data_IF_649677984978
#
_entry.id   IF_649677984978
#
_cell.length_a   1.000
_cell.length_b   1.000
_cell.length_c   1.000
_cell.angle_alpha   90.00
_cell.angle_beta   90.00
_cell.angle_gamma   90.00
#
_symmetry.space_group_name_H-M   'P 1'
#
loop_
_entity.id
_entity.type
_entity.pdbx_description
1 polymer ?
#
# COMPACT_ATOMS: atom_id res chain seq x y z
N UNK A 1 -21.74 3.88 -6.42
CA UNK A 1 -21.02 3.00 -4.76
C UNK A 1 -20.60 2.33 -5.09
N UNK A 2 -19.28 2.07 -4.55
CA UNK A 2 -18.52 0.68 -4.37
C UNK A 2 -18.17 0.26 -3.02
N UNK A 3 -18.02 -0.95 -3.26
CA UNK A 3 -17.54 -1.96 -2.00
C UNK A 3 -16.32 -2.80 -2.39
N UNK A 4 -14.95 -2.30 -1.26
CA UNK A 4 -13.78 -3.28 -1.65
C UNK A 4 -13.61 -4.71 -0.88
N UNK A 5 -13.11 -5.59 -1.78
CA UNK A 5 -12.46 -6.97 -1.12
C UNK A 5 -11.69 -7.26 -1.62
N UNK A 6 -10.14 -6.39 -0.66
CA UNK A 6 -8.92 -6.78 -1.47
C UNK A 6 -8.50 -8.24 -1.25
N UNK A 7 -8.24 -8.43 -2.30
CA UNK A 7 -7.33 -9.95 -2.03
C UNK A 7 -5.71 -9.87 -2.09
N UNK A 8 -5.39 -8.30 -2.89
CA UNK A 8 -4.12 -8.16 -2.12
C UNK A 8 -3.53 -6.87 -0.63
N UNK A 9 -2.48 -7.06 -0.50
CA UNK A 9 -2.34 -6.11 0.31
C UNK A 9 -1.70 -4.31 0.27
N UNK A 10 -2.76 -4.18 -1.25
CA UNK A 10 -2.09 -2.71 -2.06
C UNK A 10 -2.60 -1.37 -1.02
N UNK A 11 -3.89 -1.53 -0.42
CA UNK A 11 -4.62 -0.68 0.18
C UNK A 11 -4.83 0.68 -0.69
N UNK A 12 -5.38 0.74 -2.01
CA UNK A 12 -5.87 1.40 -2.65
C UNK A 12 -7.47 1.47 -2.46
N UNK A 13 -8.14 0.58 -2.06
CA UNK A 13 -9.31 0.52 -1.29
C UNK A 13 -9.37 1.43 -0.02
N UNK A 14 -8.41 2.26 0.60
CA UNK A 14 -8.63 2.97 2.02
C UNK A 14 -8.29 4.46 1.30
N UNK A 15 -8.08 4.52 0.01
CA UNK A 15 -8.44 5.94 -0.08
C UNK A 15 -9.08 6.60 -1.69
N UNK A 16 -9.09 8.18 -1.89
CA UNK A 16 -10.14 8.74 -3.06
C UNK A 16 -9.13 8.82 -3.93
N UNK A 17 -7.90 8.21 -4.14
CA UNK A 17 -6.87 8.34 -5.11
C UNK A 17 -7.24 7.20 -6.10
N UNK A 18 -7.13 7.80 -7.23
CA UNK A 18 -7.08 6.54 -8.45
C UNK A 18 -5.41 6.36 -9.39
N UNK A 19 -4.95 5.68 -9.38
CA UNK A 19 -4.10 6.13 -10.29
C UNK A 19 -4.04 5.44 -11.85
N UNK A 20 -4.07 5.81 -12.95
CA UNK A 20 -4.49 5.37 -14.31
C UNK A 20 -2.84 5.65 -15.21
N UNK A 21 -2.21 4.69 -15.97
CA UNK A 21 -1.42 5.36 -16.57
C UNK A 21 -1.93 5.14 -18.17
N UNK A 22 -1.36 6.43 -18.50
CA UNK A 22 -1.76 7.11 -19.90
C UNK A 22 -1.06 6.33 -21.38
N UNK A 23 -1.19 5.50 -21.55
CA UNK A 23 -0.62 4.32 -22.58
C UNK A 23 -0.34 5.43 -23.82
N UNK A 24 0.07 6.12 -24.52
CA UNK A 24 -0.47 7.32 -25.31
C UNK A 24 1.29 8.12 -24.78
N UNK A 25 1.11 8.95 -23.92
CA UNK A 25 1.96 9.57 -23.07
C UNK A 25 3.21 8.87 -21.86
N UNK A 26 2.46 7.31 -21.65
CA UNK A 26 2.81 6.75 -20.94
C UNK A 26 3.50 7.59 -19.00
N UNK A 27 2.53 8.62 -18.96
CA UNK A 27 2.13 9.54 -17.58
C UNK A 27 1.55 8.62 -16.95
N UNK A 28 1.72 8.40 -15.56
CA UNK A 28 0.65 7.94 -14.99
C UNK A 28 -0.25 9.21 -14.19
N UNK A 29 -1.47 9.46 -14.28
CA UNK A 29 -2.33 10.64 -14.04
C UNK A 29 -2.84 10.16 -12.70
N UNK A 30 -2.98 10.57 -11.88
CA UNK A 30 -3.66 10.62 -10.67
C UNK A 30 -4.90 11.25 -10.58
N UNK A 31 -6.25 10.55 -10.40
CA UNK A 31 -7.50 11.23 -9.95
C UNK A 31 -7.92 11.11 -9.04
N UNK A 32 -8.19 12.30 -8.05
CA UNK A 32 -8.80 12.48 -6.65
C UNK A 32 -10.26 12.77 -6.33
N UNK A 33 -11.22 11.95 -6.19
CA UNK A 33 -12.96 12.59 -5.98
C UNK A 33 -13.05 11.88 -4.67
N UNK A 34 -14.03 12.42 -3.65
CA UNK A 34 -14.57 11.98 -2.98
C UNK A 34 -15.32 10.43 -2.96
N UNK A 35 -16.13 10.76 -4.43
CA UNK A 35 -16.92 9.21 -4.29
C UNK A 35 -15.71 8.21 -5.28
N UNK A 36 -14.61 8.25 -5.21
CA UNK A 36 -13.36 7.14 -5.34
C UNK A 36 -13.29 6.13 -4.37
N UNK A 37 -13.68 6.99 -3.01
CA UNK A 37 -13.43 6.27 -1.75
C UNK A 37 -14.57 5.27 -1.53
N UNK A 38 -14.40 3.95 -1.46
CA UNK A 38 -15.20 2.69 -0.84
C UNK A 38 -16.00 3.18 0.16
N UNK A 39 -17.66 2.64 0.06
CA UNK A 39 -18.64 2.79 1.27
C UNK A 39 -17.92 1.86 2.65
N UNK A 40 -18.03 0.71 2.17
CA UNK A 40 -17.06 -0.20 3.04
C UNK A 40 -16.00 -1.08 2.17
N UNK A 41 -14.84 -1.42 3.07
CA UNK A 41 -14.15 -2.32 2.81
C UNK A 41 -14.49 -3.65 3.65
N UNK A 42 -14.29 -4.65 3.14
CA UNK A 42 -14.50 -5.89 3.31
C UNK A 42 -12.93 -6.21 3.67
N UNK A 43 -12.19 -6.90 5.07
CA UNK A 43 -11.22 -7.68 5.09
C UNK A 43 -11.36 -8.85 5.36
N UNK A 44 -11.00 -9.66 4.47
CA UNK A 44 -11.25 -11.51 4.73
C UNK A 44 -9.72 -11.97 4.52
N UNK A 45 -8.95 -12.55 5.18
CA UNK A 45 -7.61 -13.20 4.94
C UNK A 45 -7.74 -14.71 4.15
N UNK A 46 -9.16 -15.40 4.43
CA UNK A 46 -9.12 -16.40 3.19
C UNK A 46 -9.05 -16.12 1.70
N UNK A 47 -9.43 -14.75 1.35
CA UNK A 47 -9.23 -14.47 0.19
C UNK A 47 -7.87 -14.06 -0.61
N UNK A 48 -7.51 -13.71 0.86
CA UNK A 48 -6.00 -13.43 0.04
C UNK A 48 -5.14 -14.88 -0.28
N UNK A 49 -5.03 -15.76 0.78
CA UNK A 49 -4.40 -17.00 0.55
C UNK A 49 -4.32 -17.64 -1.05
N UNK A 50 -5.01 -17.17 -1.59
CA UNK A 50 -5.12 -17.25 -3.55
C UNK A 50 -3.93 -16.35 -4.28
N UNK A 51 -3.56 -15.01 -3.48
CA UNK A 51 -2.60 -13.96 -3.96
C UNK A 51 -1.24 -14.81 -3.97
N UNK A 52 -0.67 -15.15 -5.03
CA UNK A 52 0.94 -15.07 -5.62
C UNK A 52 1.59 -15.17 -4.60
N UNK A 53 2.68 -15.57 -4.06
CA UNK A 53 3.27 -15.23 -2.87
C UNK A 53 4.30 -13.89 -3.78
N UNK A 54 4.61 -13.78 -4.72
CA UNK A 54 5.71 -12.61 -5.29
C UNK A 54 4.83 -11.35 -4.71
N UNK A 55 3.39 -11.38 -5.23
CA UNK A 55 2.35 -10.32 -4.99
C UNK A 55 1.78 -10.10 -4.27
N UNK A 56 1.78 -10.74 -2.89
CA UNK A 56 0.99 -10.41 -1.72
C UNK A 56 2.48 -10.13 -1.15
N UNK A 57 4.01 -10.54 -1.36
CA UNK A 57 5.04 -9.81 -0.31
C UNK A 57 5.12 -8.54 -1.37
N UNK A 58 5.48 -8.21 -2.50
CA UNK A 58 5.40 -7.20 -3.06
C UNK A 58 5.16 -5.73 -2.59
N UNK A 59 3.62 -6.10 -2.79
CA UNK A 59 2.43 -5.31 -2.05
C UNK A 59 2.31 -5.15 -0.75
N UNK A 60 3.01 -5.74 0.19
CA UNK A 60 3.11 -5.66 1.50
C UNK A 60 4.24 -4.58 1.89
N UNK A 61 5.37 -4.92 0.76
CA UNK A 61 6.44 -3.77 1.36
C UNK A 61 6.07 -2.53 0.77
N UNK A 62 5.19 -2.58 -0.25
CA UNK A 62 4.41 -1.17 -0.61
C UNK A 62 3.84 -0.72 0.39
N UNK A 63 2.90 -1.52 0.99
CA UNK A 63 2.25 -0.90 2.41
C UNK A 63 3.71 -0.52 3.63
N UNK A 64 4.67 -0.69 3.65
CA UNK A 64 5.89 -1.02 4.69
C UNK A 64 6.34 0.67 3.74
N UNK A 65 6.66 1.22 2.78
CA UNK A 65 7.01 1.93 2.44
C UNK A 65 5.90 3.08 2.68
N UNK A 66 4.74 3.11 2.36
CA UNK A 66 3.38 3.79 3.09
C UNK A 66 3.66 4.74 4.63
N UNK A 67 4.08 3.41 5.52
CA UNK A 67 4.16 4.27 6.78
C UNK A 67 5.47 4.90 6.97
N UNK A 68 6.78 4.25 6.16
CA UNK A 68 8.09 5.08 6.41
C UNK A 68 7.94 6.21 5.85
N UNK A 69 7.86 7.07 4.87
CA UNK A 69 7.25 7.86 4.14
C UNK A 69 6.65 8.41 5.04
N UNK A 70 5.29 8.47 5.35
CA UNK A 70 4.65 8.76 5.92
C UNK A 70 5.28 9.87 7.54
N UNK A 71 5.96 8.85 8.35
CA UNK A 71 6.75 8.84 9.39
C UNK A 71 7.72 10.13 9.12
N UNK A 72 8.82 9.74 8.05
CA UNK A 72 9.55 10.50 6.93
C UNK A 72 9.48 11.81 7.13
N UNK A 73 7.95 12.15 6.84
CA UNK A 73 7.59 13.36 5.86
C UNK A 73 7.73 14.29 6.99
N UNK A 74 7.93 15.52 5.89
CA UNK A 74 8.01 17.18 6.33
C UNK A 74 7.10 17.48 7.02
N UNK A 75 5.69 16.95 6.99
CA UNK A 75 4.60 17.24 7.20
C UNK A 75 3.96 16.27 8.11
N UNK A 76 4.47 15.73 8.59
CA UNK A 76 4.03 14.01 9.60
C UNK A 76 3.80 14.97 10.68
N UNK A 77 2.67 14.14 11.66
CA UNK A 77 1.48 14.52 12.62
C UNK A 77 1.20 13.09 13.47
N UNK A 78 1.04 13.60 14.59
CA UNK A 78 0.37 12.51 15.61
C UNK A 78 -0.15 11.86 14.62
N UNK A 79 -1.25 12.09 14.45
CA UNK A 79 -2.50 11.73 14.31
C UNK A 79 -2.02 10.38 13.06
N UNK A 80 -1.21 10.70 12.22
CA UNK A 80 -0.46 9.78 11.37
C UNK A 80 0.43 9.20 11.69
N UNK A 81 0.95 9.57 12.18
CA UNK A 81 2.53 8.74 13.35
C UNK A 81 1.93 7.50 13.83
N UNK A 82 1.27 7.35 14.80
CA UNK A 82 0.42 6.69 15.17
C UNK A 82 0.16 5.24 14.55
N UNK A 83 -0.66 5.84 13.33
CA UNK A 83 -1.27 4.60 12.68
C UNK A 83 0.09 3.82 11.52
N UNK A 84 0.82 4.88 11.33
CA UNK A 84 2.02 4.31 10.51
C UNK A 84 2.43 3.40 11.30
N UNK A 85 3.21 3.81 12.64
CA UNK A 85 4.00 2.81 13.36
C UNK A 85 3.41 1.84 13.97
N UNK A 86 2.05 1.78 14.27
CA UNK A 86 1.30 0.23 14.69
C UNK A 86 1.00 -0.22 13.08
N UNK A 87 1.18 0.03 12.09
CA UNK A 87 0.86 -0.43 10.71
C UNK A 87 2.35 -1.18 10.30
N UNK A 88 3.50 -0.79 10.40
CA UNK A 88 4.61 -0.55 10.49
C UNK A 88 5.28 -1.74 11.35
N UNK A 89 4.72 -2.01 12.16
CA UNK A 89 5.03 -3.24 13.70
C UNK A 89 4.39 -4.33 12.96
N UNK A 90 3.10 -3.83 12.83
CA UNK A 90 2.28 -5.04 12.09
C UNK A 90 2.80 -6.11 10.91
N UNK A 91 2.85 -4.97 10.15
CA UNK A 91 3.64 -5.51 8.78
C UNK A 91 5.28 -6.11 8.34
N UNK A 92 5.91 -5.74 9.51
CA UNK A 92 7.34 -6.34 9.35
C UNK A 92 7.08 -7.85 10.41
N UNK A 93 6.31 -7.98 11.45
CA UNK A 93 5.89 -9.16 11.90
C UNK A 93 5.57 -9.80 10.95
N UNK A 94 4.63 -9.79 10.50
CA UNK A 94 3.32 -10.45 10.09
C UNK A 94 3.87 -10.80 8.49
N UNK A 95 4.34 -10.46 7.57
CA UNK A 95 4.92 -10.62 6.18
C UNK A 95 5.99 -11.93 6.41
N UNK A 96 6.98 -11.81 7.04
CA UNK A 96 8.17 -12.92 7.51
C UNK A 96 7.35 -14.29 7.62
N UNK A 97 6.35 -14.15 8.66
CA UNK A 97 5.23 -15.23 9.13
C UNK A 97 4.68 -15.57 7.78
N UNK A 98 3.63 -14.79 7.18
CA UNK A 98 3.41 -15.34 5.70
C UNK A 98 4.05 -15.43 4.88
N UNK A 99 5.20 -15.26 4.49
CA UNK A 99 6.54 -15.90 3.43
C UNK A 99 6.63 -17.20 4.14
N UNK A 100 7.01 -17.23 5.53
CA UNK A 100 7.22 -18.52 6.32
C UNK A 100 6.16 -19.69 5.60
N UNK A 101 5.04 -19.51 5.90
CA UNK A 101 3.72 -20.32 5.72
C UNK A 101 2.67 -19.15 5.01
N UNK A 102 2.93 -19.34 3.86
CA UNK A 102 1.48 -18.83 3.00
C UNK A 102 0.44 -18.67 3.36
N UNK A 103 0.01 -20.33 4.58
CA UNK A 103 -1.28 -20.50 5.63
C UNK A 103 -2.02 -19.94 6.17
N UNK A 104 -0.84 -19.02 7.07
CA UNK A 104 -0.88 -18.54 8.40
C UNK A 104 -2.19 -17.20 8.12
N UNK A 105 -3.30 -17.66 8.37
CA UNK A 105 -4.54 -16.62 8.49
C UNK A 105 -4.55 -15.69 8.89
N UNK A 106 -3.73 -15.28 10.61
CA UNK A 106 -3.69 -14.65 11.47
C UNK A 106 -2.31 -13.53 11.35
N UNK A 107 -1.58 -14.13 10.39
CA UNK A 107 -0.67 -13.27 9.77
C UNK A 107 -1.28 -12.38 8.82
N UNK A 108 -2.02 -13.39 7.74
CA UNK A 108 -2.25 -12.31 6.68
C UNK A 108 -3.85 -11.64 7.11
N UNK A 109 -4.50 -11.43 8.34
CA UNK A 109 -5.28 -10.66 8.93
C UNK A 109 -4.44 -9.20 9.14
N UNK A 110 -3.41 -9.33 10.21
CA UNK A 110 -2.25 -8.77 10.59
C UNK A 110 -2.04 -7.70 9.65
N UNK A 111 -1.47 -8.44 8.55
CA UNK A 111 -1.04 -7.88 7.03
C UNK A 111 -2.03 -6.87 6.49
N UNK A 112 -3.46 -7.42 6.29
CA UNK A 112 -4.52 -6.67 6.29
C UNK A 112 -5.03 -5.53 7.03
N UNK A 113 -4.92 -5.89 8.09
CA UNK A 113 -4.81 -4.70 9.04
C UNK A 113 -3.91 -3.64 9.05
N UNK A 114 -2.67 -4.24 8.93
CA UNK A 114 -1.03 -3.07 8.83
C UNK A 114 -1.39 -1.89 7.61
N UNK A 115 -1.61 -3.09 6.65
CA UNK A 115 -2.23 -2.33 5.33
C UNK A 115 -3.02 -0.85 5.72
N UNK A 116 -3.97 -1.47 6.33
CA UNK A 116 -4.71 -0.40 6.01
C UNK A 116 -4.30 0.86 6.72
N UNK A 117 -3.93 0.75 8.67
CA UNK A 117 -2.95 1.55 9.26
C UNK A 117 -1.92 2.25 8.18
N UNK A 118 -1.45 1.84 7.55
CA UNK A 118 0.02 2.75 6.34
C UNK A 118 -0.92 3.66 5.84
N UNK A 119 -2.20 3.38 5.22
CA UNK A 119 -2.96 4.69 4.90
C UNK A 119 -3.01 5.81 5.35
N UNK A 120 -2.77 6.00 7.00
CA UNK A 120 -3.16 6.55 8.01
C UNK A 120 -2.58 8.22 7.74
N UNK A 121 -1.48 8.37 7.63
CA UNK A 121 -0.93 9.78 7.01
C UNK A 121 -1.49 10.12 5.92
N UNK A 122 -1.78 9.41 4.32
CA UNK A 122 -2.04 9.58 3.37
C UNK A 122 -3.38 9.81 3.66
N UNK A 123 -4.35 9.59 4.19
CA UNK A 123 -5.73 9.68 4.69
C UNK A 123 -5.58 11.06 5.43
N UNK A 124 -4.69 11.40 6.14
CA UNK A 124 -4.68 12.72 6.90
C UNK A 124 -4.37 13.67 6.62
N UNK A 125 -3.68 14.02 5.10
CA UNK A 125 -3.11 14.73 4.46
C UNK A 125 -1.84 14.35 3.96
N UNK A 126 -0.94 14.04 4.99
CA UNK A 126 0.70 13.44 4.72
C UNK A 126 0.71 13.13 3.12
N UNK A 127 1.82 13.79 2.32
CA UNK A 127 2.07 13.43 1.04
C UNK A 127 3.11 12.37 0.89
N UNK A 128 3.08 11.64 -0.04
CA UNK A 128 4.02 10.41 -0.17
C UNK A 128 5.29 10.88 -1.04
N UNK A 129 6.36 10.11 -0.67
CA UNK A 129 7.62 11.00 -1.03
C UNK A 129 8.39 10.58 -1.94
N UNK A 130 9.93 10.75 -1.81
CA UNK A 130 10.87 10.13 -3.14
C UNK A 130 10.90 8.48 -3.69
N UNK A 131 9.79 7.69 -2.85
CA UNK A 131 10.04 6.53 -3.44
C UNK A 131 8.57 5.96 -4.10
N UNK A 132 7.64 6.58 -3.67
CA UNK A 132 6.76 7.10 -4.95
C UNK A 132 6.33 8.02 -6.15
N UNK A 133 7.11 8.91 -5.70
CA UNK A 133 7.32 9.92 -7.33
C UNK A 133 8.13 9.02 -7.78
N UNK A 134 9.32 8.32 -7.70
CA UNK A 134 10.13 7.40 -8.59
C UNK A 134 9.64 6.43 -8.94
N UNK A 135 8.89 6.15 -8.58
CA UNK A 135 7.90 4.78 -8.89
C UNK A 135 6.77 4.95 -9.54
N UNK A 136 6.35 5.79 -9.92
CA UNK A 136 5.49 6.60 -10.97
C UNK A 136 6.40 6.33 -11.95
N UNK A 137 6.92 6.89 -12.30
CA UNK A 137 7.82 6.97 -13.28
C UNK A 137 8.61 5.76 -13.57
N UNK A 138 9.03 5.02 -13.52
CA UNK A 138 9.27 3.40 -13.19
C UNK A 138 8.16 2.50 -13.68
N UNK A 139 6.80 2.69 -13.34
CA UNK A 139 5.77 2.11 -13.43
C UNK A 139 5.29 2.38 -14.55
N UNK A 140 5.09 3.18 -15.03
CA UNK A 140 4.43 4.06 -16.29
C UNK A 140 5.56 3.91 -17.72
N UNK A 141 6.72 4.42 -17.18
CA UNK A 141 7.87 4.07 -18.50
C UNK A 141 8.35 2.66 -18.94
N UNK A 142 8.43 2.02 -17.60
CA UNK A 142 9.22 0.47 -17.72
C UNK A 142 7.88 -0.75 -17.43
N UNK A 143 6.77 -0.06 -17.44
CA UNK A 143 5.62 -1.27 -16.59
C UNK A 143 6.29 -2.20 -15.65
N UNK A 144 6.96 -1.60 -14.70
CA UNK A 144 7.43 -2.38 -13.80
C UNK A 144 6.06 -2.18 -12.51
N UNK A 145 5.36 -3.43 -11.90
CA UNK A 145 4.57 -3.45 -11.13
C UNK A 145 5.14 -2.01 -9.49
N UNK A 146 4.37 -1.58 -9.07
CA UNK A 146 4.43 -0.84 -8.01
C UNK A 146 4.80 -0.98 -6.73
N UNK A 147 4.39 -2.34 -6.37
CA UNK A 147 5.21 -3.73 -5.25
C UNK A 147 6.47 -3.35 -5.68
N UNK A 148 6.86 -3.46 -6.86
CA UNK A 148 8.57 -4.01 -7.03
C UNK A 148 9.11 -2.40 -6.79
N UNK A 149 8.64 -1.70 -7.30
CA UNK A 149 9.32 0.15 -7.75
C UNK A 149 9.32 0.11 -6.12
N UNK A 150 8.47 -0.13 -4.97
CA UNK A 150 8.79 0.29 -3.42
C UNK A 150 9.93 -0.61 -2.94
N UNK A 151 9.78 -1.84 -3.40
CA UNK A 151 11.01 -2.81 -3.05
C UNK A 151 12.33 -2.27 -3.65
N UNK A 152 12.33 -1.52 -4.53
CA UNK A 152 13.38 -0.98 -5.15
C UNK A 152 13.91 0.32 -4.61
N UNK A 153 13.19 1.36 -4.12
CA UNK A 153 13.10 2.78 -3.79
C UNK A 153 13.69 2.78 -2.07
N UNK A 154 12.27 2.03 -1.72
CA UNK A 154 12.46 2.86 -0.46
C UNK A 154 13.92 2.00 0.09
N UNK A 155 14.96 1.37 0.14
CA UNK A 155 16.27 0.92 0.75
C UNK A 155 17.11 2.20 0.86
N UNK A 156 16.44 3.08 -0.90
CA UNK A 156 18.08 3.79 -1.23
C UNK A 156 17.45 5.07 -1.08
N UNK A 157 16.06 5.67 -0.90
CA UNK A 157 15.93 6.99 -0.58
C UNK A 157 15.19 7.54 0.47
#
# INVERSE_FOLDING_TARGET
RQVGVPTTIAGGEFSSIAGVTNEKTRVKEGLRHPLLMPRATILDPWLSVHTPEWLFLSTGIRAVDHCVEGICSREAHPYGDAQALKGLAMLTEALPRVKADPKDIDARMDCQIGTWLSTGPLASGVPMGASHGIGYVLGAEFNVPHGYTSCMMLPAV
#
